data_IF_737194831675
#
_entry.id   IF_737194831675
#
_cell.length_a   1.000
_cell.length_b   1.000
_cell.length_c   1.000
_cell.angle_alpha   90.00
_cell.angle_beta   90.00
_cell.angle_gamma   90.00
#
_symmetry.space_group_name_H-M   'P 1'
#
loop_
_entity.id
_entity.type
_entity.pdbx_description
1 polymer ?
#
# COMPACT_ATOMS: atom_id res chain seq x y z
N UNK A 1 21.16 -3.24 -11.97
CA UNK A 1 20.36 -3.36 -11.32
C UNK A 1 18.93 -2.38 -11.79
N UNK A 2 18.50 -2.99 -12.31
CA UNK A 2 17.19 -2.51 -13.13
C UNK A 2 15.87 -3.23 -12.29
N UNK A 3 15.45 -2.65 -11.46
CA UNK A 3 14.50 -3.48 -10.71
C UNK A 3 13.00 -2.33 -10.94
N UNK A 4 12.31 -3.14 -11.27
CA UNK A 4 10.53 -2.32 -11.93
C UNK A 4 10.27 -1.52 -10.96
N UNK A 5 10.35 -1.42 -9.47
CA UNK A 5 10.19 -0.63 -8.11
C UNK A 5 11.03 1.00 -8.35
N UNK A 6 12.47 0.94 -9.22
CA UNK A 6 13.18 2.08 -9.48
C UNK A 6 12.98 2.74 -10.93
N UNK A 7 11.65 2.41 -11.18
CA UNK A 7 11.34 3.38 -12.57
C UNK A 7 11.30 4.86 -12.32
N UNK A 8 12.06 5.48 -12.75
CA UNK A 8 12.32 7.14 -12.81
C UNK A 8 11.08 7.67 -13.12
N UNK A 9 10.95 8.76 -12.44
CA UNK A 9 9.86 9.76 -12.15
C UNK A 9 9.54 10.12 -13.76
N UNK A 10 8.76 10.14 -14.40
CA UNK A 10 8.36 10.72 -15.70
C UNK A 10 7.02 12.00 -15.36
N UNK A 11 7.51 13.19 -15.30
CA UNK A 11 6.91 14.66 -15.21
C UNK A 11 5.94 14.57 -16.19
N UNK A 12 5.24 13.81 -17.42
CA UNK A 12 4.53 14.06 -18.28
C UNK A 12 3.38 12.82 -17.73
N UNK A 13 3.24 11.41 -17.38
CA UNK A 13 2.90 10.75 -16.95
C UNK A 13 2.58 10.74 -15.50
N UNK A 14 3.38 10.78 -14.54
CA UNK A 14 3.27 10.83 -13.33
C UNK A 14 2.50 12.56 -12.59
N UNK A 15 2.18 12.23 -11.11
CA UNK A 15 1.37 13.38 -10.71
C UNK A 15 1.87 13.03 -9.14
N UNK A 16 1.81 14.08 -8.52
CA UNK A 16 1.81 14.04 -6.83
C UNK A 16 0.37 14.22 -6.42
N UNK A 17 -0.08 13.24 -5.70
CA UNK A 17 -1.75 13.32 -4.73
C UNK A 17 -1.15 13.32 -3.08
N UNK A 18 -1.75 14.46 -2.73
CA UNK A 18 -1.48 14.48 -1.15
C UNK A 18 -3.05 13.97 -0.45
N UNK A 19 -2.74 13.81 0.27
CA UNK A 19 -4.06 12.88 1.23
C UNK A 19 -4.25 13.86 2.26
N UNK A 20 -5.30 14.11 2.99
CA UNK A 20 -5.89 14.26 3.86
C UNK A 20 -4.89 14.55 5.50
N UNK A 21 -3.48 13.74 4.83
CA UNK A 21 -3.28 12.87 6.06
C UNK A 21 -1.81 13.17 5.95
N UNK A 22 -1.88 14.39 4.97
CA UNK A 22 -0.05 15.17 4.52
C UNK A 22 0.33 14.16 4.17
N UNK A 23 0.28 13.08 3.19
CA UNK A 23 0.83 11.67 2.62
C UNK A 23 1.15 11.90 1.37
N UNK A 24 2.26 11.86 0.79
CA UNK A 24 2.80 12.26 -0.47
C UNK A 24 2.60 10.77 -1.26
N UNK A 25 2.01 10.43 -2.00
CA UNK A 25 1.84 9.64 -3.14
C UNK A 25 2.08 10.01 -4.35
N UNK A 26 2.93 8.92 -5.22
CA UNK A 26 2.72 9.37 -7.10
C UNK A 26 1.63 8.44 -7.35
N UNK A 27 0.94 9.08 -8.12
CA UNK A 27 -0.38 8.76 -9.08
C UNK A 27 0.11 8.99 -10.87
N UNK A 28 -0.73 8.32 -11.35
CA UNK A 28 -0.76 8.94 -12.52
C UNK A 28 -1.64 9.87 -13.05
N UNK A 29 -0.80 10.67 -14.27
CA UNK A 29 -1.61 11.71 -14.72
C UNK A 29 -3.28 11.52 -15.34
N UNK A 30 -3.24 10.58 -16.16
CA UNK A 30 -4.74 10.64 -16.50
C UNK A 30 -5.73 10.58 -15.69
N UNK A 31 -5.48 10.01 -14.43
CA UNK A 31 -6.74 10.37 -13.27
C UNK A 31 -6.80 11.47 -12.50
N UNK A 32 -5.97 12.06 -12.94
CA UNK A 32 -6.31 13.73 -12.35
C UNK A 32 -7.10 14.64 -13.02
N UNK A 33 -7.39 14.37 -14.30
CA UNK A 33 -8.17 15.47 -14.87
C UNK A 33 -9.64 14.82 -14.99
N UNK A 34 -10.14 13.80 -14.48
CA UNK A 34 -11.36 12.95 -14.17
C UNK A 34 -11.84 13.33 -13.06
N UNK A 35 -11.30 14.16 -11.87
CA UNK A 35 -11.77 14.00 -10.85
C UNK A 35 -12.16 15.54 -10.42
N UNK A 36 -13.46 15.53 -10.54
CA UNK A 36 -14.40 16.58 -10.37
C UNK A 36 -15.21 16.79 -10.13
N UNK A 37 -15.87 15.29 -9.42
CA UNK A 37 -17.37 14.79 -9.07
C UNK A 37 -17.05 13.37 -8.40
N UNK A 38 -16.73 13.71 -6.74
CA UNK A 38 -17.23 12.44 -5.84
C UNK A 38 -16.85 11.27 -6.09
N UNK A 39 -16.69 10.85 -5.14
CA UNK A 39 -15.70 9.15 -4.56
C UNK A 39 -16.17 8.02 -5.12
N UNK A 40 -15.57 7.64 -6.37
CA UNK A 40 -15.80 6.20 -6.83
C UNK A 40 -14.57 5.39 -7.08
N UNK A 41 -13.76 4.68 -6.09
CA UNK A 41 -13.76 3.56 -6.27
C UNK A 41 -12.11 3.36 -7.35
N UNK A 42 -11.71 3.60 -7.76
CA UNK A 42 -10.22 4.21 -8.47
C UNK A 42 -9.83 2.58 -8.30
N UNK A 43 -10.26 1.29 -9.56
CA UNK A 43 -9.47 0.38 -9.48
C UNK A 43 -8.52 0.79 -10.64
N UNK A 44 -7.40 0.61 -10.28
CA UNK A 44 -6.06 0.55 -11.26
C UNK A 44 -5.91 -0.54 -11.71
N UNK A 45 -6.03 -0.27 -12.93
CA UNK A 45 -6.02 -1.24 -13.70
C UNK A 45 -4.88 -1.51 -14.38
N UNK A 46 -3.91 -2.35 -14.19
CA UNK A 46 -2.61 -2.51 -14.17
C UNK A 46 -2.66 -2.77 -15.79
N UNK A 47 -1.64 -2.04 -16.23
CA UNK A 47 -1.29 -1.88 -17.76
C UNK A 47 -1.24 -3.78 -18.14
N UNK A 48 -1.92 -4.23 -19.57
CA UNK A 48 -1.99 -4.98 -20.10
C UNK A 48 -0.57 -5.09 -20.58
N UNK A 49 0.61 -5.48 -20.61
CA UNK A 49 1.81 -6.21 -21.34
C UNK A 49 1.36 -7.52 -21.44
N UNK A 50 1.45 -7.77 -22.34
CA UNK A 50 1.60 -9.41 -22.90
C UNK A 50 2.91 -9.93 -22.70
N UNK A 51 3.06 -10.82 -21.96
CA UNK A 51 4.44 -11.77 -22.22
C UNK A 51 5.27 -11.48 -20.44
N UNK A 52 4.26 -12.22 -19.47
CA UNK A 52 5.53 -12.50 -18.21
C UNK A 52 3.82 -13.48 -17.63
N UNK A 53 4.32 -15.04 -17.28
CA UNK A 53 3.90 -15.42 -16.83
C UNK A 53 3.16 -15.05 -15.73
N UNK A 54 1.86 -14.74 -15.55
CA UNK A 54 1.08 -14.32 -14.39
C UNK A 54 1.44 -14.84 -12.92
N UNK A 55 2.82 -14.60 -12.08
CA UNK A 55 3.01 -14.92 -11.21
C UNK A 55 1.68 -13.91 -10.04
N UNK A 56 0.60 -14.56 -10.36
CA UNK A 56 -0.14 -14.05 -9.18
C UNK A 56 0.15 -13.43 -7.66
N UNK A 57 -0.09 -12.63 -7.36
CA UNK A 57 0.51 -11.34 -6.87
C UNK A 57 0.13 -12.25 -5.28
N UNK A 58 0.53 -12.97 -4.31
CA UNK A 58 -0.48 -13.65 -3.38
C UNK A 58 -0.38 -12.27 -2.33
N UNK A 59 -1.36 -12.31 -2.17
CA UNK A 59 -1.84 -10.92 -1.35
C UNK A 59 -1.66 -10.95 -0.06
N UNK A 60 -1.32 -12.89 0.32
CA UNK A 60 -1.13 -12.54 2.00
C UNK A 60 0.65 -12.54 2.11
N UNK A 61 1.09 -12.97 1.10
CA UNK A 61 2.74 -12.59 1.02
C UNK A 61 3.32 -11.07 0.76
N UNK A 62 2.41 -10.36 -0.20
CA UNK A 62 2.62 -8.69 0.15
C UNK A 62 2.27 -7.75 1.03
N UNK A 63 1.39 -8.53 1.89
CA UNK A 63 0.51 -8.11 3.06
C UNK A 63 1.85 -8.66 4.06
N UNK A 64 2.63 -9.55 4.45
CA UNK A 64 3.13 -10.18 5.08
C UNK A 64 5.06 -9.12 4.92
N UNK A 65 4.92 -8.79 3.82
CA UNK A 65 6.46 -8.30 3.79
C UNK A 65 5.93 -7.14 3.77
N UNK A 66 5.34 -5.72 3.10
CA UNK A 66 5.04 -4.39 3.85
C UNK A 66 4.44 -4.47 5.26
N UNK A 67 4.21 -5.68 6.17
CA UNK A 67 4.22 -5.02 7.68
C UNK A 67 5.20 -5.30 7.96
N UNK A 68 6.19 -6.57 7.69
CA UNK A 68 7.47 -6.98 8.17
C UNK A 68 8.30 -5.73 7.78
N UNK A 69 8.10 -4.83 7.26
CA UNK A 69 8.78 -3.42 7.19
C UNK A 69 8.35 -2.46 8.24
N UNK A 70 7.85 -2.71 8.55
CA UNK A 70 6.69 -2.15 9.67
C UNK A 70 6.51 -2.48 11.39
N UNK A 71 8.16 -2.63 11.90
CA UNK A 71 8.14 -2.94 13.52
C UNK A 71 6.83 -2.68 14.28
N UNK A 72 6.89 -1.28 14.12
CA UNK A 72 5.83 -0.97 14.95
C UNK A 72 3.78 -1.79 15.17
N UNK A 73 3.69 -2.11 14.09
CA UNK A 73 2.61 -2.71 14.14
C UNK A 73 2.46 -4.28 15.02
N UNK A 74 3.60 -4.74 14.53
CA UNK A 74 3.91 -6.03 15.52
C UNK A 74 4.46 -6.01 16.87
N UNK A 75 5.63 -5.41 16.70
CA UNK A 75 6.87 -5.59 17.61
C UNK A 75 6.43 -4.75 19.05
N UNK A 76 5.75 -5.26 19.86
CA UNK A 76 5.63 -4.81 21.34
C UNK A 76 6.80 -4.63 22.23
N UNK A 77 8.21 -4.88 21.80
CA UNK A 77 9.42 -4.37 22.42
C UNK A 77 9.51 -3.09 22.24
N UNK A 78 8.81 -2.44 21.56
CA UNK A 78 9.16 -1.05 21.34
C UNK A 78 8.76 -0.05 22.03
N UNK A 79 8.98 1.01 22.79
CA UNK A 79 8.80 1.81 23.48
C UNK A 79 7.21 2.35 23.00
N UNK A 80 6.52 2.94 24.02
CA UNK A 80 4.80 3.27 24.11
C UNK A 80 4.91 4.45 23.05
N UNK A 81 5.80 5.55 22.97
CA UNK A 81 5.34 6.75 22.09
C UNK A 81 5.80 5.91 20.58
N UNK A 82 6.21 4.86 20.54
CA UNK A 82 6.62 4.66 19.28
C UNK A 82 5.44 3.73 18.65
N UNK A 83 4.22 3.20 19.60
CA UNK A 83 3.33 2.40 19.40
C UNK A 83 1.77 3.27 19.58
N UNK A 84 1.74 4.51 19.48
CA UNK A 84 0.81 4.88 19.77
C UNK A 84 -0.22 5.07 18.32
N UNK A 85 -1.62 5.09 19.27
CA UNK A 85 -2.80 4.72 18.36
C UNK A 85 -2.62 5.64 16.87
N UNK A 86 -2.17 6.60 16.68
CA UNK A 86 -1.88 8.06 15.62
C UNK A 86 -1.09 6.93 14.61
N UNK A 87 0.34 6.99 15.09
CA UNK A 87 1.39 6.10 14.44
C UNK A 87 0.81 4.75 13.82
N UNK A 88 0.37 4.00 14.38
CA UNK A 88 -0.29 2.97 13.92
C UNK A 88 -1.36 2.38 12.88
N UNK A 89 -2.38 3.93 12.76
CA UNK A 89 -3.26 4.34 12.13
C UNK A 89 -2.98 4.56 10.45
N UNK A 90 -1.98 5.76 10.56
CA UNK A 90 -0.90 6.16 9.85
C UNK A 90 0.21 4.57 8.79
N UNK A 91 0.85 3.82 9.44
CA UNK A 91 1.29 2.52 9.26
C UNK A 91 0.22 1.92 8.24
N UNK A 92 -0.68 1.47 9.11
CA UNK A 92 -1.75 0.89 8.11
C UNK A 92 -2.04 1.31 6.97
N UNK A 93 -2.18 2.87 6.67
CA UNK A 93 -2.76 3.41 5.39
C UNK A 93 -1.90 3.03 4.89
N UNK A 94 -0.66 3.33 5.03
CA UNK A 94 0.92 3.05 4.22
C UNK A 94 1.16 2.05 3.91
N UNK A 95 0.27 1.02 4.76
CA UNK A 95 0.60 -0.22 4.43
C UNK A 95 0.04 -0.62 2.90
N UNK A 96 -1.44 -0.36 3.20
CA UNK A 96 -2.39 -0.44 1.94
C UNK A 96 -1.95 0.60 1.08
N UNK A 97 -1.20 1.17 1.03
CA UNK A 97 -0.94 2.37 0.12
C UNK A 97 0.42 1.51 -0.94
N UNK A 98 1.38 0.98 -0.15
CA UNK A 98 1.99 0.27 -1.08
C UNK A 98 1.50 -0.73 -1.26
N UNK A 99 0.57 -1.41 -0.99
CA UNK A 99 -0.12 -2.48 -1.76
C UNK A 99 -1.42 -2.26 -2.54
N UNK A 100 -0.99 -1.20 -3.19
CA UNK A 100 -1.77 -0.17 -4.08
C UNK A 100 -3.43 -0.06 -3.84
N UNK A 101 -3.91 -0.49 -2.62
CA UNK A 101 -5.13 -0.44 -2.07
C UNK A 101 -5.94 -1.05 -2.66
N UNK A 102 -5.16 -2.68 -2.65
CA UNK A 102 -6.08 -3.71 -2.73
C UNK A 102 -6.67 -4.43 -1.56
N UNK A 103 -6.38 -3.94 -0.57
CA UNK A 103 -6.91 -3.98 0.76
C UNK A 103 -7.05 -2.51 1.34
N UNK A 104 -8.85 -2.59 2.03
CA UNK A 104 -8.85 -1.61 2.88
C UNK A 104 -8.08 -1.44 4.08
N UNK A 105 -7.89 -0.51 4.74
CA UNK A 105 -7.04 -0.84 6.06
C UNK A 105 -7.82 -2.18 7.67
N UNK A 106 -9.00 -1.86 7.18
CA UNK A 106 -9.63 -3.16 8.22
C UNK A 106 -9.46 -4.56 7.64
N UNK A 107 -9.90 -4.73 6.11
CA UNK A 107 -9.23 -5.95 5.85
C UNK A 107 -7.78 -6.31 5.91
N UNK A 108 -7.07 -5.39 5.09
CA UNK A 108 -5.16 -5.82 6.07
C UNK A 108 -5.02 -5.98 7.38
N UNK A 109 -5.95 -5.36 8.56
CA UNK A 109 -5.68 -6.03 9.40
C UNK A 109 -6.65 -7.32 9.78
N UNK A 110 -7.37 -7.56 9.38
CA UNK A 110 -8.16 -8.84 9.66
C UNK A 110 -7.71 -10.08 9.28
N UNK A 111 -7.06 -9.72 7.86
CA UNK A 111 -5.82 -10.58 7.61
C UNK A 111 -4.70 -10.64 8.28
N UNK A 112 -3.94 -9.75 8.61
CA UNK A 112 -2.23 -9.81 9.37
C UNK A 112 -3.09 -10.49 10.80
N UNK A 113 -4.26 -10.58 10.99
CA UNK A 113 -4.65 -11.21 12.17
C UNK A 113 -5.00 -12.71 12.07
N UNK A 114 -5.52 -13.10 10.78
CA UNK A 114 -5.35 -14.54 10.28
C UNK A 114 -3.77 -15.10 10.40
N UNK A 115 -2.98 -14.07 9.33
CA UNK A 115 -1.66 -15.02 9.53
C UNK A 115 -1.20 -14.80 10.21
N UNK A 116 -1.27 -14.21 11.15
CA UNK A 116 -0.25 -14.20 12.27
C UNK A 116 -1.05 -15.58 13.35
N UNK A 117 -2.34 -15.90 13.67
CA UNK A 117 -3.14 -16.82 14.16
C UNK A 117 -2.18 -17.85 13.62
N UNK A 118 -2.20 -18.32 12.06
CA UNK A 118 -1.99 -19.19 11.55
C UNK A 118 -0.63 -19.81 11.09
N UNK A 119 0.21 -18.72 11.31
CA UNK A 119 1.66 -19.11 10.84
C UNK A 119 2.97 -18.76 11.74
N UNK A 120 2.57 -17.37 12.91
CA UNK A 120 3.56 -16.58 13.89
C UNK A 120 3.19 -17.40 14.95
N UNK A 121 3.50 -18.78 15.24
CA UNK A 121 3.47 -19.01 16.97
C UNK A 121 4.47 -18.31 18.07
#
# INVERSE_FOLDING_TARGET
MNHSCFHPFDDEINAFNVDENFIVTVVMREEYDNNFSEPGTSTCQLTNNKDDEQQEVNIDELLITCVARKRALFNYRLPANERSNLKKKALWQEVCNLMGGVLSVDEAKRRWRYLRDCYMV
#
